data_IF_738793400967
#
_entry.id   IF_738793400967
#
_cell.length_a   1.000
_cell.length_b   1.000
_cell.length_c   1.000
_cell.angle_alpha   90.00
_cell.angle_beta   90.00
_cell.angle_gamma   90.00
#
_symmetry.space_group_name_H-M   'P 1'
#
loop_
_entity.id
_entity.type
_entity.pdbx_description
1 polymer ?
#
# COMPACT_ATOMS: atom_id res chain seq x y z
N UNK A 1 -6.36 9.84 -5.15
CA UNK A 1 -5.41 8.78 -4.76
C UNK A 1 -4.80 8.95 -5.91
N UNK A 2 -4.52 8.26 -7.13
CA UNK A 2 -3.57 7.99 -8.01
C UNK A 2 -2.29 8.96 -8.13
N UNK A 3 -3.07 10.52 -8.38
CA UNK A 3 -2.19 11.84 -8.28
C UNK A 3 -1.39 11.87 -7.32
N UNK A 4 -1.74 11.53 -6.11
CA UNK A 4 -1.18 11.54 -4.64
C UNK A 4 -0.11 10.60 -4.81
N UNK A 5 -0.28 9.74 -4.80
CA UNK A 5 0.84 8.45 -4.90
C UNK A 5 2.23 8.78 -5.79
N UNK A 6 1.85 9.04 -7.41
CA UNK A 6 3.11 9.24 -8.78
C UNK A 6 3.62 10.27 -7.93
N UNK A 7 2.75 11.82 -7.42
CA UNK A 7 3.49 12.96 -6.90
C UNK A 7 4.33 12.35 -5.77
N UNK A 8 4.76 11.35 -4.88
CA UNK A 8 5.09 10.98 -4.12
C UNK A 8 6.41 10.40 -4.51
N UNK A 9 5.94 9.52 -5.30
CA UNK A 9 6.97 8.29 -5.81
C UNK A 9 7.80 9.22 -6.51
N UNK A 10 7.09 10.61 -7.51
CA UNK A 10 8.04 11.29 -8.63
C UNK A 10 9.16 12.05 -7.06
N UNK A 11 8.68 12.68 -5.83
CA UNK A 11 9.54 13.35 -5.25
C UNK A 11 10.64 12.41 -4.32
N UNK A 12 10.30 11.32 -4.48
CA UNK A 12 10.83 10.11 -4.05
C UNK A 12 12.06 9.95 -5.26
N UNK A 13 12.31 10.58 -6.12
CA UNK A 13 13.21 10.48 -7.35
C UNK A 13 13.16 9.24 -8.47
N UNK A 14 11.31 8.93 -8.34
CA UNK A 14 11.37 8.23 -9.61
C UNK A 14 11.41 6.50 -9.45
N UNK A 15 12.12 5.97 -8.42
CA UNK A 15 12.20 5.03 -7.76
C UNK A 15 11.35 3.72 -8.77
N UNK A 16 12.12 2.80 -9.43
CA UNK A 16 11.43 1.83 -10.13
C UNK A 16 12.03 0.77 -9.82
N UNK A 17 11.66 -0.65 -9.30
CA UNK A 17 12.02 -1.99 -9.00
C UNK A 17 11.34 -2.92 -9.94
N UNK A 18 11.73 -4.30 -10.54
CA UNK A 18 11.06 -5.37 -10.81
C UNK A 18 10.92 -6.50 -9.41
N UNK A 19 9.55 -6.96 -9.22
CA UNK A 19 9.57 -7.99 -8.07
C UNK A 19 10.28 -8.80 -8.20
N UNK A 20 11.14 -9.12 -7.01
CA UNK A 20 11.80 -9.79 -7.07
C UNK A 20 13.09 -10.01 -7.11
N UNK A 21 13.79 -8.47 -7.96
CA UNK A 21 15.08 -8.37 -7.39
C UNK A 21 15.04 -7.43 -6.28
N UNK A 22 16.32 -7.65 -5.59
CA UNK A 22 17.10 -7.42 -4.52
C UNK A 22 17.69 -6.25 -4.98
N UNK A 23 17.66 -5.05 -4.99
CA UNK A 23 19.03 -3.48 -5.56
C UNK A 23 19.44 -3.56 -4.06
N UNK A 24 20.25 -2.92 -3.68
CA UNK A 24 20.97 -2.35 -2.64
C UNK A 24 19.75 -1.23 -2.11
N UNK A 25 20.05 -1.38 -0.53
CA UNK A 25 18.93 -0.17 -0.36
C UNK A 25 19.35 0.94 -0.66
N UNK A 26 18.45 1.85 -0.74
CA UNK A 26 18.96 3.48 -0.66
C UNK A 26 19.28 4.17 0.42
N UNK A 27 18.77 3.46 1.33
CA UNK A 27 18.57 4.17 2.81
C UNK A 27 18.23 5.98 3.00
N UNK A 28 17.09 6.05 1.80
CA UNK A 28 16.64 7.12 1.66
C UNK A 28 15.63 7.82 2.32
N UNK A 29 15.11 6.85 3.37
CA UNK A 29 14.47 7.24 4.28
C UNK A 29 15.51 7.70 5.62
N UNK A 30 16.72 7.32 6.19
CA UNK A 30 17.57 7.81 6.66
C UNK A 30 17.96 9.85 6.35
N UNK A 31 17.67 9.63 5.07
CA UNK A 31 18.44 11.33 4.96
C UNK A 31 17.60 12.17 5.80
N UNK A 32 18.52 13.01 6.36
CA UNK A 32 17.64 13.97 7.13
C UNK A 32 16.77 14.90 6.29
N UNK A 33 16.79 15.40 4.87
CA UNK A 33 15.51 15.85 3.95
C UNK A 33 14.47 15.44 4.28
N UNK A 34 14.15 13.83 3.99
CA UNK A 34 13.29 13.25 4.30
C UNK A 34 11.85 13.32 5.31
N UNK A 35 13.06 13.36 6.55
CA UNK A 35 12.33 13.67 7.73
C UNK A 35 10.79 14.43 7.52
N UNK A 36 10.88 15.67 7.19
CA UNK A 36 9.38 16.18 7.19
C UNK A 36 8.20 15.34 6.10
N UNK A 37 8.74 15.04 5.31
CA UNK A 37 7.72 13.67 4.34
C UNK A 37 7.48 12.24 5.02
N UNK A 38 8.33 11.78 5.77
CA UNK A 38 7.81 10.30 6.43
C UNK A 38 7.60 11.16 7.92
N UNK A 39 6.99 12.40 8.34
CA UNK A 39 6.44 12.53 9.73
C UNK A 39 5.02 13.24 9.15
N UNK A 40 5.21 13.50 8.13
CA UNK A 40 3.69 13.44 7.28
C UNK A 40 2.68 12.60 6.98
N UNK A 41 3.41 11.43 6.55
CA UNK A 41 2.84 9.71 7.02
C UNK A 41 2.59 9.63 8.31
N UNK A 42 3.42 9.50 9.09
CA UNK A 42 2.86 9.13 10.65
C UNK A 42 1.83 9.76 11.22
N UNK A 43 1.57 10.77 10.86
CA UNK A 43 0.67 12.20 10.85
C UNK A 43 -0.69 11.73 10.59
N UNK A 44 -1.25 10.75 9.18
CA UNK A 44 -1.79 10.78 8.74
C UNK A 44 -2.78 9.39 9.83
N UNK A 45 -2.11 8.93 10.63
CA UNK A 45 -2.41 7.97 11.32
C UNK A 45 -3.26 7.97 13.10
N UNK A 46 -4.27 7.91 13.50
CA UNK A 46 -4.68 8.05 14.47
C UNK A 46 -3.43 7.20 15.76
N UNK A 47 -2.80 6.49 15.37
CA UNK A 47 -1.89 6.44 16.71
C UNK A 47 -0.03 5.99 15.72
N UNK A 48 0.65 6.82 16.14
CA UNK A 48 2.01 6.40 15.45
C UNK A 48 2.87 5.60 16.12
N UNK A 49 2.56 4.67 17.00
CA UNK A 49 3.65 3.64 17.53
C UNK A 49 4.42 4.24 18.44
N UNK A 50 4.67 5.75 18.66
CA UNK A 50 5.37 6.09 19.16
C UNK A 50 6.69 6.69 18.25
N UNK A 51 6.49 6.18 17.01
CA UNK A 51 7.90 6.84 15.09
C UNK A 51 7.93 8.30 15.73
N UNK A 52 7.00 9.14 15.99
CA UNK A 52 7.69 10.71 15.86
C UNK A 52 8.35 10.91 16.66
N UNK A 53 8.07 10.81 18.02
CA UNK A 53 8.90 10.79 19.13
C UNK A 53 10.11 10.21 19.32
N UNK A 54 10.11 8.90 18.70
CA UNK A 54 11.58 8.57 18.35
C UNK A 54 12.41 8.79 17.32
N UNK A 55 11.99 9.21 16.48
CA UNK A 55 12.52 9.81 14.95
C UNK A 55 13.10 11.33 15.35
N UNK A 56 11.84 12.35 15.90
CA UNK A 56 13.07 13.34 16.18
C UNK A 56 14.03 13.29 16.80
N UNK A 57 14.29 12.30 17.85
CA UNK A 57 15.39 12.32 19.05
C UNK A 57 16.65 12.01 17.57
N UNK A 58 16.32 10.80 16.91
CA UNK A 58 17.18 10.11 15.78
C UNK A 58 17.63 11.22 14.72
N UNK A 59 16.67 12.77 14.60
CA UNK A 59 16.89 13.41 13.73
C UNK A 59 17.79 14.51 14.00
N UNK A 60 17.67 14.79 15.23
CA UNK A 60 18.78 15.67 16.17
C UNK A 60 19.99 14.82 16.45
N UNK A 61 20.05 13.96 16.03
CA UNK A 61 21.48 12.98 16.17
C UNK A 61 21.78 12.86 15.10
N UNK A 62 21.23 13.06 14.04
CA UNK A 62 21.66 12.73 12.32
C UNK A 62 22.14 14.31 12.33
N UNK A 63 21.45 15.37 12.37
CA UNK A 63 22.26 16.89 12.69
C UNK A 63 23.09 17.28 13.50
N UNK A 64 23.45 16.21 14.59
CA UNK A 64 24.64 16.73 15.43
C UNK A 64 25.96 15.64 15.16
N UNK A 65 25.59 14.66 13.85
CA UNK A 65 26.80 13.83 13.35
C UNK A 65 26.72 12.38 14.18
N UNK A 66 25.96 12.28 15.03
CA UNK A 66 25.57 11.22 16.09
C UNK A 66 25.44 9.95 15.68
N UNK A 67 26.11 8.72 15.93
CA UNK A 67 26.02 7.13 14.98
C UNK A 67 24.53 6.86 14.94
N UNK A 68 23.20 7.33 16.03
CA UNK A 68 21.98 7.07 16.52
C UNK A 68 21.18 7.54 15.28
N UNK A 69 21.63 8.48 14.45
CA UNK A 69 21.03 9.43 13.29
C UNK A 69 20.72 8.39 12.21
N UNK A 70 21.80 7.42 11.69
CA UNK A 70 21.96 6.72 10.81
C UNK A 70 20.67 5.40 11.13
N UNK A 71 20.43 5.69 11.58
CA UNK A 71 19.07 4.86 11.76
C UNK A 71 17.57 5.71 11.70
N UNK A 72 17.58 6.95 11.30
CA UNK A 72 16.47 7.92 11.04
C UNK A 72 15.30 6.97 10.02
N UNK A 73 13.98 7.31 10.37
CA UNK A 73 12.76 6.69 9.85
C UNK A 73 13.15 4.51 10.02
N UNK A 74 14.37 4.03 10.17
CA UNK A 74 14.18 3.03 10.41
C UNK A 74 13.39 1.57 10.92
N UNK A 75 13.00 2.40 11.92
CA UNK A 75 11.79 1.80 12.56
C UNK A 75 11.06 3.13 13.68
N UNK A 76 9.46 2.65 13.53
CA UNK A 76 9.31 1.61 13.10
C UNK A 76 8.71 1.50 11.77
N UNK A 77 8.52 0.65 10.75
CA UNK A 77 8.21 0.71 9.20
C UNK A 77 6.82 2.07 9.16
N UNK A 78 7.15 2.47 7.79
CA UNK A 78 6.29 3.55 7.86
C UNK A 78 5.16 3.40 6.61
N UNK A 79 5.14 2.16 5.78
CA UNK A 79 4.56 1.44 4.48
C UNK A 79 2.97 1.91 4.59
N UNK A 80 2.53 1.40 5.79
CA UNK A 80 1.02 1.17 5.92
C UNK A 80 0.71 2.77 6.65
N UNK A 81 1.50 3.75 6.91
CA UNK A 81 1.07 4.98 7.15
C UNK A 81 1.37 6.09 6.21
N UNK A 82 1.90 5.36 5.14
CA UNK A 82 1.96 6.10 3.70
C UNK A 82 0.90 5.91 2.94
N UNK A 83 0.62 4.47 2.96
CA UNK A 83 -1.10 4.18 2.08
C UNK A 83 -1.82 5.24 2.68
N UNK A 84 -2.11 5.06 4.08
CA UNK A 84 -3.18 6.18 4.83
C UNK A 84 -3.23 7.35 4.52
N UNK A 85 -1.94 7.62 4.86
CA UNK A 85 -1.52 9.51 3.80
C UNK A 85 -2.09 9.42 2.41
N UNK A 86 -1.48 8.90 1.39
CA UNK A 86 -2.39 9.04 0.11
C UNK A 86 -3.31 9.14 0.13
N UNK A 87 -4.46 7.82 0.77
CA UNK A 87 -5.62 7.99 0.91
C UNK A 87 -6.31 9.33 1.33
N UNK A 88 -5.82 9.42 2.79
CA UNK A 88 -6.23 10.57 3.18
C UNK A 88 -6.04 11.93 2.62
N UNK A 89 -5.03 11.99 1.98
CA UNK A 89 -4.39 13.44 0.89
C UNK A 89 -5.39 12.81 0.20
N UNK A 90 -5.89 12.10 -0.90
CA UNK A 90 -6.49 12.51 -1.79
C UNK A 90 -7.89 12.58 -1.55
N UNK A 91 -8.41 13.02 -0.37
CA UNK A 91 -9.66 13.25 0.23
C UNK A 91 -10.97 12.06 0.86
N UNK A 92 -10.78 11.06 0.78
CA UNK A 92 -11.30 9.39 1.02
C UNK A 92 -11.30 9.81 2.40
N UNK A 93 -12.44 9.71 3.70
CA UNK A 93 -12.62 9.84 4.24
C UNK A 93 -12.70 8.74 5.36
N UNK A 94 -12.19 9.11 6.77
CA UNK A 94 -11.64 8.08 7.32
C UNK A 94 -12.47 6.61 7.72
N UNK A 95 -13.71 7.51 7.54
CA UNK A 95 -14.76 6.22 7.48
C UNK A 95 -14.81 5.33 6.13
N UNK A 96 -14.70 5.65 4.79
CA UNK A 96 -14.54 4.60 3.95
C UNK A 96 -13.19 3.72 3.74
N UNK A 97 -11.90 4.88 4.52
CA UNK A 97 -10.36 4.02 4.93
C UNK A 97 -10.39 4.43 5.63
N UNK A 98 -10.13 3.61 7.10
CA UNK A 98 -9.71 3.84 8.42
C UNK A 98 -8.12 3.63 8.37
N UNK A 99 -7.67 4.98 8.50
CA UNK A 99 -6.34 5.04 8.42
C UNK A 99 -5.89 4.12 9.61
N UNK A 100 -4.27 3.53 9.60
CA UNK A 100 -3.55 2.47 10.47
C UNK A 100 -2.03 2.58 10.28
N UNK A 101 -1.50 2.91 11.60
CA UNK A 101 -0.22 2.13 11.20
C UNK A 101 0.72 0.51 10.68
N UNK A 102 -0.30 0.10 11.09
CA UNK A 102 -0.70 -1.26 10.94
C UNK A 102 -1.37 -1.44 9.48
N UNK A 103 -1.13 -2.14 8.48
CA UNK A 103 -1.40 -2.78 7.43
C UNK A 103 -2.68 -3.87 7.50
N UNK A 104 -2.10 -4.92 8.68
CA UNK A 104 -3.36 -5.75 8.91
C UNK A 104 -4.76 -5.08 9.89
N UNK A 105 -4.09 -3.91 10.31
CA UNK A 105 -5.40 -3.03 11.33
C UNK A 105 -6.62 -2.76 9.97
N UNK A 106 -6.06 -1.95 8.84
CA UNK A 106 -7.43 -1.80 7.80
C UNK A 106 -7.57 -2.59 6.76
N UNK A 107 -6.59 -3.39 7.02
CA UNK A 107 -6.87 -4.90 5.98
C UNK A 107 -8.40 -5.14 6.58
N UNK A 108 -7.80 -5.54 7.67
CA UNK A 108 -9.04 -6.50 8.29
C UNK A 108 -10.44 -5.30 8.48
N UNK A 109 -10.65 -3.84 8.67
CA UNK A 109 -11.45 -3.13 8.26
C UNK A 109 -12.15 -3.31 6.99
N UNK A 110 -11.72 -2.83 6.11
CA UNK A 110 -12.31 -3.37 5.12
C UNK A 110 -12.81 -4.41 4.44
N UNK A 111 -12.15 -5.67 4.92
CA UNK A 111 -12.82 -7.01 4.60
C UNK A 111 -14.25 -7.35 5.69
N UNK A 112 -13.88 -6.23 6.61
CA UNK A 112 -15.28 -6.50 7.72
C UNK A 112 -16.34 -5.91 7.28
N UNK A 113 -15.88 -5.21 6.43
CA UNK A 113 -16.81 -3.24 6.14
C UNK A 113 -17.52 -4.08 4.54
N UNK A 114 -16.71 -5.09 3.04
CA UNK A 114 -17.13 -5.42 2.34
C UNK A 114 -18.10 -6.99 2.44
N UNK A 115 -18.13 -7.64 3.90
CA UNK A 115 -18.29 -8.64 4.51
C UNK A 115 -19.87 -8.59 4.77
N UNK A 116 -19.72 -7.09 5.01
CA UNK A 116 -21.50 -6.48 5.97
C UNK A 116 -22.09 -5.88 5.17
N UNK A 117 -21.47 -5.34 3.96
CA UNK A 117 -21.88 -4.23 3.09
C UNK A 117 -21.58 -4.48 1.72
N UNK A 118 -21.69 -5.90 1.35
CA UNK A 118 -20.78 -6.46 -0.25
C UNK A 118 -21.55 -5.35 -1.51
N UNK A 119 -22.52 -5.32 -1.70
CA UNK A 119 -23.07 -4.23 -2.59
C UNK A 119 -22.22 -2.50 -2.24
N UNK A 120 -21.96 -2.21 -1.25
CA UNK A 120 -21.83 -0.81 -1.14
C UNK A 120 -20.34 -0.49 -0.57
N UNK A 121 -19.82 -1.78 0.19
CA UNK A 121 -18.48 -1.41 0.51
C UNK A 121 -17.59 -0.91 -0.86
N UNK A 122 -16.16 -0.02 -0.44
CA UNK A 122 -15.38 1.26 -1.05
C UNK A 122 -14.16 0.16 -1.57
N UNK A 123 -13.90 -0.82 -1.08
CA UNK A 123 -13.13 -1.54 -1.28
C UNK A 123 -13.65 -3.15 -1.44
N UNK A 124 -13.80 -3.89 -2.14
CA UNK A 124 -14.38 -4.90 -1.89
C UNK A 124 -13.05 -5.85 -2.18
N UNK A 125 -12.93 -7.04 -1.09
CA UNK A 125 -11.80 -7.72 -1.25
C UNK A 125 -11.97 -9.04 -2.58
N UNK A 126 -11.03 -9.55 -3.42
CA UNK A 126 -10.83 -10.07 -4.42
C UNK A 126 -9.86 -11.52 -4.28
N UNK A 127 -9.68 -12.35 -4.22
CA UNK A 127 -8.53 -13.26 -4.72
C UNK A 127 -7.59 -12.52 -5.69
N UNK A 128 -6.75 -12.75 -5.62
CA UNK A 128 -4.86 -12.51 -7.02
C UNK A 128 -5.82 -13.07 -8.09
N UNK A 129 -6.09 -14.31 -7.91
CA UNK A 129 -6.07 -15.23 -9.73
C UNK A 129 -7.51 -14.85 -9.74
N UNK A 130 -8.67 -14.11 -9.30
CA UNK A 130 -10.06 -13.46 -9.57
C UNK A 130 -10.13 -12.86 -10.71
N UNK A 131 -9.39 -11.49 -10.75
CA UNK A 131 -9.58 -10.58 -11.14
C UNK A 131 -7.94 -9.98 -11.73
N UNK A 132 -8.02 -8.87 -12.61
CA UNK A 132 -6.73 -8.49 -13.24
C UNK A 132 -7.03 -6.65 -12.00
N UNK A 133 -5.63 -6.41 -11.47
CA UNK A 133 -6.26 -5.42 -10.62
C UNK A 133 -5.92 -3.87 -11.62
N UNK A 134 -6.72 -3.26 -11.18
CA UNK A 134 -6.64 -1.91 -12.05
C UNK A 134 -6.46 -0.58 -11.13
N UNK A 135 -5.74 0.42 -11.90
CA UNK A 135 -5.49 1.52 -11.39
C UNK A 135 -6.38 2.13 -9.90
N UNK A 136 -6.10 2.20 -8.74
CA UNK A 136 -6.87 2.88 -8.03
C UNK A 136 -6.95 1.81 -7.10
N UNK A 137 -7.04 0.11 -7.07
CA UNK A 137 -6.96 -0.91 -6.01
C UNK A 137 -5.44 -0.68 -5.08
N UNK A 138 -5.82 -1.49 -4.40
CA UNK A 138 -5.19 -1.91 -2.88
C UNK A 138 -4.53 -3.33 -3.42
N UNK A 139 -3.02 -3.62 -3.87
CA UNK A 139 -2.43 -4.91 -4.11
C UNK A 139 -1.72 -5.23 -2.70
N UNK A 140 -2.82 -6.20 -1.99
CA UNK A 140 -1.41 -6.36 -0.69
C UNK A 140 -1.08 -8.30 -0.19
N UNK A 141 -0.03 -8.05 0.07
CA UNK A 141 0.85 -9.05 0.11
C UNK A 141 0.98 -9.69 1.99
N UNK A 142 1.19 -10.74 2.06
CA UNK A 142 1.48 -11.88 3.61
C UNK A 142 3.04 -11.59 3.28
N UNK A 143 3.28 -10.93 4.83
CA UNK A 143 5.12 -11.55 4.50
C UNK A 143 5.44 -12.16 5.63
N UNK A 144 4.79 -13.13 6.45
CA UNK A 144 4.71 -13.96 7.14
C UNK A 144 5.55 -15.28 6.69
N UNK A 145 6.05 -15.60 7.81
CA UNK A 145 7.19 -17.48 6.87
C UNK A 145 6.14 -18.56 6.96
N UNK A 146 4.54 -18.45 6.71
CA UNK A 146 3.59 -19.25 6.62
C UNK A 146 2.36 -18.26 5.84
N UNK A 147 2.65 -17.97 4.98
CA UNK A 147 1.93 -16.79 3.97
C UNK A 147 0.47 -17.82 3.77
N UNK A 148 -0.57 -16.71 3.90
CA UNK A 148 -2.21 -17.28 3.49
C UNK A 148 -1.87 -16.65 1.82
N UNK A 149 -2.82 -17.07 1.14
CA UNK A 149 -3.01 -16.77 -0.34
C UNK A 149 -4.39 -16.73 -0.94
N UNK A 150 -5.36 -15.87 0.26
CA UNK A 150 -6.59 -15.37 0.18
C UNK A 150 -7.29 -14.64 1.07
N UNK A 151 -8.25 -13.68 0.89
CA UNK A 151 -8.21 -12.68 1.75
C UNK A 151 -9.40 -13.41 2.78
N UNK A 152 -10.18 -14.39 2.32
CA UNK A 152 -10.88 -15.28 3.80
C UNK A 152 -10.07 -16.16 4.34
N UNK A 153 -8.78 -16.00 3.77
CA UNK A 153 -8.21 -16.57 5.16
C UNK A 153 -7.66 -15.70 5.93
N UNK A 154 -8.03 -14.50 5.74
CA UNK A 154 -7.47 -13.25 6.39
C UNK A 154 -8.53 -13.12 7.28
N UNK A 155 -9.95 -12.82 6.57
CA UNK A 155 -11.08 -12.88 7.51
C UNK A 155 -11.25 -14.15 8.39
N UNK A 156 -11.03 -15.27 8.01
CA UNK A 156 -11.11 -16.05 9.38
C UNK A 156 -9.84 -15.84 10.29
N UNK A 157 -8.86 -15.18 10.21
CA UNK A 157 -7.75 -14.62 11.36
C UNK A 157 -7.97 -13.52 11.60
N UNK A 158 -9.07 -12.62 11.50
CA UNK A 158 -9.09 -11.24 11.70
C UNK A 158 -8.67 -10.84 13.02
N UNK A 159 -8.60 -9.78 13.61
CA UNK A 159 -8.08 -9.02 14.59
C UNK A 159 -6.49 -9.93 15.13
N UNK A 160 -5.98 -10.71 14.39
CA UNK A 160 -4.36 -11.37 14.70
C UNK A 160 -3.58 -10.37 13.75
N UNK A 161 -2.64 -10.34 14.61
CA UNK A 161 -1.39 -9.48 13.73
C UNK A 161 -0.32 -10.22 13.34
N UNK A 162 -0.73 -9.47 11.38
CA UNK A 162 -0.05 -10.98 10.68
C UNK A 162 1.31 -9.50 9.89
N UNK A 163 2.58 -10.09 9.45
CA UNK A 163 2.85 -8.93 8.73
C UNK A 163 2.97 -8.79 7.45
N UNK A 164 2.18 -7.92 6.65
CA UNK A 164 1.51 -7.62 5.27
C UNK A 164 2.61 -6.13 5.15
N UNK A 165 2.17 -6.42 3.93
CA UNK A 165 2.15 -4.89 2.97
C UNK A 165 1.25 -4.21 2.02
N UNK A 166 0.91 -3.40 1.74
CA UNK A 166 -0.04 -3.32 0.24
C UNK A 166 0.58 -2.08 -0.38
N UNK A 167 0.22 -2.28 -1.40
CA UNK A 167 0.48 -1.10 -2.26
C UNK A 167 -0.60 -0.59 -3.05
N UNK A 168 -0.44 0.71 -4.13
CA UNK A 168 -1.43 1.52 -4.84
C UNK A 168 -1.41 1.06 -6.12
N UNK A 169 -2.57 0.39 -6.79
CA UNK A 169 -1.76 0.01 -8.08
C UNK A 169 -2.44 1.16 -8.59
N UNK A 170 -1.06 1.50 -9.56
CA UNK A 170 -1.20 2.75 -10.48
C UNK A 170 -1.13 2.55 -12.06
N UNK A 171 -0.82 1.61 -12.42
CA UNK A 171 -0.93 1.01 -13.62
C UNK A 171 -1.14 -0.52 -13.66
N UNK A 172 -1.42 -0.92 -14.74
CA UNK A 172 -2.00 -2.50 -15.03
C UNK A 172 -2.18 -2.50 -16.32
N UNK A 173 -2.07 -3.55 -16.87
CA UNK A 173 -2.32 -4.06 -18.18
C UNK A 173 -1.95 -5.30 -18.85
N UNK A 174 -1.90 -6.04 -19.55
CA UNK A 174 -1.52 -7.05 -20.39
C UNK A 174 0.05 -7.82 -20.24
N UNK A 175 0.72 -8.59 -19.06
CA UNK A 175 1.81 -8.95 -19.16
C UNK A 175 2.94 -8.05 -17.60
N UNK A 176 1.50 -7.07 -17.04
CA UNK A 176 1.87 -6.23 -15.88
C UNK A 176 1.38 -5.67 -15.14
N UNK A 177 1.17 -5.37 -14.01
CA UNK A 177 0.78 -4.54 -13.13
C UNK A 177 2.11 -3.64 -12.11
N UNK A 178 1.98 -2.55 -12.25
CA UNK A 178 2.67 -1.30 -11.64
C UNK A 178 1.99 -0.95 -10.17
N UNK A 179 2.46 -1.11 -9.18
CA UNK A 179 2.24 -0.73 -8.16
C UNK A 179 3.26 0.87 -7.38
N UNK A 180 2.49 1.41 -6.68
CA UNK A 180 3.20 2.56 -5.63
C UNK A 180 3.45 2.15 -3.97
N UNK A 181 4.18 1.66 -3.62
CA UNK A 181 4.59 1.20 -1.78
C UNK A 181 5.55 2.50 -1.47
N UNK A 182 4.91 2.39 0.26
CA UNK A 182 5.74 3.18 0.93
C UNK A 182 6.82 2.14 1.75
N UNK A 183 7.92 2.57 2.04
CA UNK A 183 8.87 1.72 2.76
C UNK A 183 9.07 0.47 2.37
N UNK A 184 9.23 0.49 0.80
CA UNK A 184 10.06 -0.06 -0.12
C UNK A 184 10.89 0.06 -0.44
N UNK A 185 12.20 -0.91 -0.30
CA UNK A 185 13.76 -0.25 -0.23
C UNK A 185 14.42 0.85 0.47
N UNK A 186 13.44 0.99 1.44
CA UNK A 186 13.88 2.48 2.38
C UNK A 186 13.03 3.68 1.56
N UNK A 187 12.11 3.78 0.97
CA UNK A 187 11.79 4.87 -0.17
C UNK A 187 10.03 4.41 -0.36
N UNK A 188 9.54 5.46 -1.41
CA UNK A 188 8.02 5.41 -2.03
C UNK A 188 8.83 4.67 -3.25
N UNK A 189 8.78 3.88 -3.71
CA UNK A 189 8.95 3.10 -4.86
C UNK A 189 8.06 2.52 -5.99
N UNK A 190 8.13 2.45 -6.89
CA UNK A 190 6.98 1.74 -7.97
C UNK A 190 7.64 0.36 -8.31
N UNK A 191 6.63 -0.31 -8.12
CA UNK A 191 7.09 -1.82 -8.20
C UNK A 191 6.51 -2.13 -9.02
N UNK A 192 7.18 -3.31 -10.51
CA UNK A 192 6.45 -3.83 -11.67
C UNK A 192 6.46 -5.18 -11.20
N UNK A 193 5.30 -5.77 -11.22
CA UNK A 193 4.76 -7.17 -11.08
C UNK A 193 4.40 -8.06 -12.57
N UNK A 194 4.58 -9.18 -12.73
CA UNK A 194 4.45 -9.57 -13.86
C UNK A 194 3.30 -10.47 -13.74
N UNK A 195 2.24 -10.16 -14.86
CA UNK A 195 1.17 -10.52 -14.56
C UNK A 195 0.46 -11.15 -16.27
N UNK A 196 -0.18 -12.01 -16.43
CA UNK A 196 -0.56 -12.93 -17.95
C UNK A 196 -1.29 -11.70 -18.65
N UNK A 197 -1.82 -12.59 -19.79
CA UNK A 197 -2.45 -11.61 -21.00
C UNK A 197 -2.99 -11.05 -20.77
N UNK A 198 -4.10 -11.53 -19.70
CA UNK A 198 -4.87 -10.96 -19.23
C UNK A 198 -5.01 -9.85 -18.04
N UNK A 199 -3.75 -9.66 -17.27
CA UNK A 199 -3.40 -8.65 -16.86
C UNK A 199 -3.67 -9.41 -15.47
N UNK A 200 -4.13 -10.68 -14.91
CA UNK A 200 -3.94 -11.17 -13.75
C UNK A 200 -2.71 -11.82 -12.92
N UNK A 201 -2.21 -11.35 -12.11
CA UNK A 201 -1.23 -11.36 -11.63
C UNK A 201 -0.59 -12.79 -11.36
N UNK A 202 0.97 -13.27 -11.88
CA UNK A 202 1.46 -14.56 -11.82
C UNK A 202 1.60 -14.39 -10.04
N UNK A 203 2.11 -15.64 -10.02
CA UNK A 203 2.04 -16.09 -8.33
C UNK A 203 3.54 -15.55 -7.98
N UNK A 204 4.08 -14.80 -6.99
CA UNK A 204 4.91 -14.45 -5.97
C UNK A 204 6.27 -15.34 -6.19
N UNK A 205 7.64 -14.61 -6.48
CA UNK A 205 8.63 -15.59 -7.02
C UNK A 205 9.10 -15.94 -5.41
N UNK A 206 9.64 -16.80 -5.49
CA UNK A 206 10.35 -17.19 -4.38
C UNK A 206 10.95 -16.67 -3.28
N UNK A 207 11.03 -15.68 -2.54
CA UNK A 207 11.29 -14.98 -1.49
C UNK A 207 10.67 -13.53 -1.53
N UNK A 208 9.79 -13.46 -2.42
CA UNK A 208 9.21 -12.21 -2.47
C UNK A 208 7.64 -12.71 -1.69
N UNK A 209 7.28 -11.15 -1.21
CA UNK A 209 5.96 -11.41 -0.59
C UNK A 209 4.81 -12.11 -1.54
N UNK A 210 3.93 -12.54 -0.62
CA UNK A 210 2.44 -13.72 -1.66
C UNK A 210 1.25 -12.66 -1.56
N UNK A 211 1.06 -12.50 -2.58
CA UNK A 211 -0.17 -12.03 -2.71
C UNK A 211 -1.39 -12.57 -2.20
N UNK A 212 -2.19 -12.06 -1.35
CA UNK A 212 -3.26 -12.92 -0.43
C UNK A 212 -4.65 -12.05 -1.46
N UNK A 213 -4.42 -10.96 -1.44
CA UNK A 213 -5.74 -9.79 -1.62
C UNK A 213 -5.73 -8.77 -2.92
N UNK A 214 -6.35 -8.31 -3.47
CA UNK A 214 -6.82 -6.99 -4.46
C UNK A 214 -8.36 -6.79 -3.99
N UNK A 215 -7.80 -5.49 -3.57
CA UNK A 215 -9.01 -4.68 -2.25
C UNK A 215 -9.71 -3.81 -3.88
N UNK A 216 -10.53 -4.13 -5.18
CA UNK A 216 -10.88 -3.54 -5.85
C UNK A 216 -11.82 -2.12 -5.44
N UNK A 217 -10.77 -0.96 -5.56
CA UNK A 217 -11.40 0.08 -5.61
C UNK A 217 -13.25 0.68 -6.51
N UNK A 218 -14.11 0.88 -5.53
CA UNK A 218 -15.04 1.39 -5.98
C UNK A 218 -15.44 2.47 -5.88
N UNK A 219 -14.91 3.40 -5.52
CA UNK A 219 -14.98 4.87 -5.41
C UNK A 219 -15.52 5.47 -6.47
N UNK A 220 -16.39 6.29 -6.32
CA UNK A 220 -17.27 6.75 -7.38
C UNK A 220 -17.61 6.03 -8.51
N UNK A 221 -17.67 4.90 -8.05
CA UNK A 221 -18.66 3.90 -9.17
C UNK A 221 -20.17 2.84 -8.65
N UNK A 222 -20.05 3.62 -7.08
CA UNK A 222 -20.92 2.91 -6.40
C UNK A 222 -22.51 3.72 -6.75
N UNK A 223 -23.78 3.98 -6.59
CA UNK A 223 -25.02 4.86 -6.61
C UNK A 223 -24.42 5.99 -5.77
N UNK A 224 -25.09 7.28 -5.59
CA UNK A 224 -25.92 7.74 -6.89
C UNK A 224 -24.62 7.98 -7.95
N UNK A 225 -23.49 7.44 -7.63
CA UNK A 225 -22.24 8.06 -8.97
C UNK A 225 -22.21 7.13 -10.33
N UNK A 226 -22.51 6.12 -9.88
CA UNK A 226 -23.45 5.12 -11.12
C UNK A 226 -23.66 5.51 -12.47
N UNK A 227 -23.29 5.53 -13.47
CA UNK A 227 -23.27 6.30 -15.13
C UNK A 227 -24.24 4.91 -15.31
N UNK A 228 -24.99 4.90 -16.38
CA UNK A 228 -25.03 4.16 -17.20
C UNK A 228 -24.40 3.31 -17.68
N UNK A 229 -25.00 1.58 -17.76
CA UNK A 229 -23.52 1.51 -18.42
C UNK A 229 -23.15 1.85 -19.69
N UNK A 230 -21.48 1.73 -19.79
CA UNK A 230 -21.47 2.08 -21.29
C UNK A 230 -22.03 0.85 -22.38
N UNK A 231 -22.55 1.58 -23.08
CA UNK A 231 -23.44 0.94 -24.10
C UNK A 231 -21.96 0.30 -25.40
N UNK A 232 -21.88 -1.40 -25.01
CA UNK A 232 -20.91 -1.77 -26.45
C UNK A 232 -21.48 -1.37 -27.41
N UNK A 233 -21.03 -0.10 -28.61
CA UNK A 233 -20.85 -0.10 -29.68
C UNK A 233 -20.56 -1.31 -30.36
N UNK A 234 -21.25 -2.63 -30.87
CA UNK A 234 -20.36 -3.39 -31.51
C UNK A 234 -20.73 -2.87 -32.64
N UNK A 235 -19.57 -2.86 -33.63
CA UNK A 235 -18.99 -2.62 -34.98
C UNK A 235 -20.50 -3.78 -35.85
#
# INVERSE_FOLDING_TARGET
MLRVALAEWAEWGRIEVTAGEHPPTWHAESDPANFPRILAYWRAVPQDEGAIALNRRRYAAALAGQPEGLRLWQDPYWSAAFVSYVMLAAGIDRREFPPNAAHSAYVDALIADALRYPETALFLPRSPQEIAPQPGDLLCADRGRNPILDWRQRAADAGRFRPMHCDIVVEAGPGHVDAIGGNVLDAVTRTRFAADAAGILHPAPPGAPVFFAVFENRLGRLPPWSGPPLRSETP
#
